data_IF_071049623908
#
_entry.id   IF_071049623908
#
_cell.length_a   1.000
_cell.length_b   1.000
_cell.length_c   1.000
_cell.angle_alpha   90.00
_cell.angle_beta   90.00
_cell.angle_gamma   90.00
#
_symmetry.space_group_name_H-M   'P 1'
#
loop_
_entity.id
_entity.type
_entity.pdbx_description
1 polymer ?
#
# COMPACT_ATOMS: atom_id res chain seq x y z
N UNK A 1 42.96 -19.25 4.67
CA UNK A 1 43.37 -18.44 3.35
C UNK A 1 42.53 -17.49 3.27
N UNK A 2 42.91 -16.41 2.68
CA UNK A 2 41.61 -14.83 2.06
C UNK A 2 41.19 -15.76 0.91
N UNK A 3 39.74 -15.24 1.06
CA UNK A 3 39.08 -15.53 -0.07
C UNK A 3 39.07 -14.47 -0.85
N UNK A 4 39.25 -14.05 -2.60
CA UNK A 4 39.53 -13.14 -3.49
C UNK A 4 38.03 -12.62 -3.21
N UNK A 5 37.57 -11.47 -3.37
CA UNK A 5 36.77 -10.85 -3.33
C UNK A 5 36.21 -10.63 -4.97
N UNK A 6 34.78 -10.52 -5.09
CA UNK A 6 33.88 -9.76 -5.99
C UNK A 6 32.70 -8.97 -5.39
N UNK A 7 33.24 -7.62 -5.60
CA UNK A 7 31.91 -6.85 -5.84
C UNK A 7 31.44 -6.61 -6.82
N UNK A 8 30.08 -6.84 -6.17
CA UNK A 8 28.53 -6.43 -7.33
C UNK A 8 27.86 -4.98 -7.05
N UNK A 9 27.44 -4.23 -7.68
CA UNK A 9 27.06 -2.87 -7.38
C UNK A 9 26.23 -3.51 -8.33
N UNK A 10 24.64 -2.45 -7.81
CA UNK A 10 23.35 -2.78 -8.89
C UNK A 10 22.09 -1.35 -8.67
N UNK A 11 22.25 -0.56 -9.28
CA UNK A 11 21.93 0.47 -9.40
C UNK A 11 20.60 0.62 -10.16
N UNK A 12 18.94 0.82 -9.71
CA UNK A 12 18.45 1.25 -10.95
C UNK A 12 18.36 2.31 -11.84
N UNK A 13 18.16 2.03 -13.29
CA UNK A 13 17.80 2.70 -14.56
C UNK A 13 16.70 3.72 -14.59
N UNK A 14 16.45 4.92 -14.39
CA UNK A 14 14.76 5.33 -14.66
C UNK A 14 14.42 5.18 -15.92
N UNK A 15 13.93 4.67 -16.49
CA UNK A 15 13.88 4.37 -18.06
C UNK A 15 12.32 4.27 -18.25
N UNK A 16 11.27 4.23 -17.40
CA UNK A 16 10.01 4.10 -17.81
C UNK A 16 9.74 2.44 -18.13
N UNK A 17 8.92 1.84 -17.46
CA UNK A 17 8.68 0.30 -17.97
C UNK A 17 9.54 -0.51 -16.91
N UNK A 18 9.60 -1.98 -16.99
CA UNK A 18 10.15 -2.67 -15.94
C UNK A 18 11.37 -2.16 -15.29
N UNK A 19 11.60 -2.71 -14.48
CA UNK A 19 12.98 -2.37 -13.45
C UNK A 19 14.18 -2.95 -14.05
N UNK A 20 14.99 -2.12 -14.88
CA UNK A 20 16.65 -1.59 -15.34
C UNK A 20 17.30 -1.19 -14.55
N UNK A 21 18.54 -2.74 -14.24
CA UNK A 21 19.40 -1.83 -13.46
C UNK A 21 20.61 -2.30 -14.32
N UNK A 22 21.28 -0.98 -13.92
CA UNK A 22 22.66 -1.15 -14.36
C UNK A 22 23.71 -2.08 -12.96
N UNK A 23 24.39 -3.18 -13.84
CA UNK A 23 25.15 -4.01 -13.16
C UNK A 23 26.93 -3.41 -13.46
N UNK A 24 27.58 -3.33 -12.39
CA UNK A 24 28.85 -3.02 -12.34
C UNK A 24 29.36 -4.40 -11.01
N UNK A 25 30.46 -4.50 -11.75
CA UNK A 25 31.46 -5.52 -11.21
C UNK A 25 32.86 -5.09 -10.98
N UNK A 26 33.46 -5.30 -9.77
CA UNK A 26 35.09 -5.17 -9.54
C UNK A 26 35.62 -6.24 -8.83
N UNK A 27 36.25 -6.99 -9.54
CA UNK A 27 36.99 -8.18 -9.10
C UNK A 27 38.76 -8.36 -9.35
N UNK A 28 39.28 -9.27 -9.13
CA UNK A 28 40.48 -9.77 -8.49
C UNK A 28 41.24 -9.78 -10.04
N UNK A 29 42.27 -10.04 -11.03
CA UNK A 29 42.51 -10.14 -11.98
C UNK A 29 42.79 -11.98 -12.26
N UNK A 30 42.84 -12.61 -11.13
CA UNK A 30 42.56 -14.30 -10.97
C UNK A 30 40.77 -14.72 -11.47
N UNK A 31 40.18 -13.84 -11.38
CA UNK A 31 38.69 -13.75 -11.81
C UNK A 31 38.90 -13.45 -13.58
N UNK A 32 39.86 -12.47 -13.53
CA UNK A 32 39.53 -11.76 -15.60
C UNK A 32 39.34 -12.92 -16.44
N UNK A 33 38.75 -12.80 -17.53
CA UNK A 33 38.05 -13.87 -18.73
C UNK A 33 36.84 -14.49 -18.20
N UNK A 34 36.61 -14.39 -16.71
CA UNK A 34 35.19 -15.23 -16.54
C UNK A 34 34.19 -14.42 -16.89
N UNK A 35 33.19 -14.87 -16.38
CA UNK A 35 31.72 -14.79 -16.29
C UNK A 35 30.89 -14.85 -15.08
N UNK A 36 30.13 -14.10 -14.96
CA UNK A 36 29.38 -13.49 -13.41
C UNK A 36 27.67 -13.97 -13.97
N UNK A 37 27.00 -15.29 -13.76
CA UNK A 37 25.17 -14.99 -13.36
C UNK A 37 25.43 -14.64 -11.99
N UNK A 38 24.67 -13.66 -12.28
CA UNK A 38 23.85 -13.05 -11.14
C UNK A 38 22.27 -13.77 -11.42
N UNK A 39 22.19 -14.17 -9.82
CA UNK A 39 20.41 -14.64 -9.78
C UNK A 39 19.84 -14.23 -8.34
N UNK A 40 18.54 -14.06 -8.73
CA UNK A 40 17.49 -13.91 -7.83
C UNK A 40 16.58 -14.97 -7.51
N UNK A 41 16.55 -15.35 -6.21
CA UNK A 41 15.48 -16.74 -6.53
C UNK A 41 15.78 -17.73 -7.08
N UNK A 42 16.90 -18.26 -7.82
CA UNK A 42 17.34 -19.62 -8.70
C UNK A 42 17.39 -18.86 -10.15
N UNK A 43 16.45 -17.65 -10.18
CA UNK A 43 16.35 -17.24 -11.91
C UNK A 43 17.61 -16.22 -11.95
N UNK A 44 18.42 -16.60 -13.46
CA UNK A 44 19.08 -16.20 -13.76
C UNK A 44 18.79 -14.53 -14.34
N UNK A 45 19.60 -13.64 -13.66
CA UNK A 45 19.31 -11.96 -13.89
C UNK A 45 19.97 -10.87 -15.69
N UNK A 46 20.74 -11.80 -15.22
CA UNK A 46 22.03 -11.44 -16.26
C UNK A 46 23.81 -11.85 -16.29
N UNK A 47 24.28 -11.78 -17.35
CA UNK A 47 25.47 -12.22 -16.52
C UNK A 47 26.67 -11.00 -17.13
N UNK A 48 27.58 -10.70 -16.38
CA UNK A 48 28.61 -9.94 -16.17
C UNK A 48 29.87 -10.49 -16.76
N UNK A 49 30.60 -9.93 -17.56
CA UNK A 49 32.42 -10.57 -17.29
C UNK A 49 33.01 -9.67 -16.04
N UNK A 50 33.77 -10.89 -15.36
CA UNK A 50 34.31 -10.63 -14.08
C UNK A 50 35.54 -9.92 -13.97
N UNK A 51 35.77 -8.95 -15.45
CA UNK A 51 37.12 -8.23 -15.59
C UNK A 51 36.55 -6.82 -14.66
N UNK A 52 37.54 -6.14 -14.02
CA UNK A 52 37.68 -5.37 -13.24
C UNK A 52 36.84 -4.01 -13.71
N UNK A 53 35.72 -3.22 -13.35
CA UNK A 53 34.97 -2.50 -13.87
C UNK A 53 33.77 -2.87 -14.70
N UNK A 54 34.06 -4.15 -15.16
CA UNK A 54 32.84 -4.75 -16.07
C UNK A 54 31.82 -3.89 -15.88
N UNK A 55 30.59 -4.20 -16.86
CA UNK A 55 29.10 -3.51 -16.67
C UNK A 55 28.13 -4.21 -17.08
N UNK A 56 27.17 -4.48 -17.28
CA UNK A 56 26.02 -5.30 -17.43
C UNK A 56 24.96 -4.77 -17.62
N UNK A 57 23.78 -4.71 -18.24
CA UNK A 57 21.99 -4.47 -17.98
C UNK A 57 21.59 -5.64 -17.64
N UNK A 58 20.90 -5.19 -16.70
CA UNK A 58 19.48 -6.43 -16.50
C UNK A 58 18.39 -5.81 -16.54
N UNK A 59 16.95 -6.48 -17.39
CA UNK A 59 15.82 -5.79 -17.26
C UNK A 59 14.85 -6.58 -16.05
N UNK A 60 14.18 -6.27 -15.69
CA UNK A 60 13.73 -7.10 -14.25
C UNK A 60 12.05 -7.13 -14.49
N UNK A 61 11.47 -7.75 -14.92
CA UNK A 61 10.21 -7.98 -14.78
C UNK A 61 9.34 -8.17 -13.68
N UNK A 62 9.17 -7.65 -12.38
CA UNK A 62 8.68 -7.52 -11.05
C UNK A 62 7.57 -8.66 -11.09
N UNK A 63 6.78 -8.83 -12.27
CA UNK A 63 5.50 -9.76 -11.74
C UNK A 63 6.06 -11.01 -12.49
N UNK A 64 7.26 -11.33 -12.51
CA UNK A 64 7.93 -12.93 -12.74
C UNK A 64 8.47 -13.44 -11.49
N UNK A 65 8.69 -12.10 -10.74
CA UNK A 65 8.85 -12.53 -8.97
C UNK A 65 7.94 -12.86 -8.16
N UNK A 66 6.60 -12.59 -8.45
CA UNK A 66 5.63 -12.83 -7.47
C UNK A 66 4.85 -14.37 -6.96
N UNK A 67 5.25 -15.35 -7.90
CA UNK A 67 5.27 -16.45 -7.94
C UNK A 67 6.82 -17.12 -7.37
N UNK A 68 7.74 -16.47 -6.63
CA UNK A 68 8.80 -17.51 -6.28
C UNK A 68 8.38 -17.38 -4.83
N UNK A 69 9.06 -18.37 -4.17
CA UNK A 69 8.99 -18.70 -2.71
C UNK A 69 10.71 -18.04 -1.80
N UNK A 70 11.57 -17.78 -3.11
CA UNK A 70 12.60 -16.97 -1.98
C UNK A 70 13.27 -16.07 -3.10
N UNK A 71 13.64 -15.31 -2.56
CA UNK A 71 14.76 -13.64 -2.88
C UNK A 71 16.14 -13.94 -2.75
N UNK A 72 16.70 -15.05 -2.94
CA UNK A 72 18.02 -15.05 -2.01
C UNK A 72 19.05 -15.02 -3.63
N UNK A 73 19.85 -13.94 -3.22
CA UNK A 73 20.85 -13.48 -4.31
C UNK A 73 21.77 -14.70 -4.28
N UNK A 74 22.00 -16.05 -5.72
CA UNK A 74 22.94 -16.10 -6.27
C UNK A 74 24.20 -15.54 -7.00
N UNK A 75 25.53 -16.16 -7.11
CA UNK A 75 26.70 -15.65 -8.00
C UNK A 75 27.13 -16.69 -8.41
N UNK A 76 27.42 -17.33 -9.79
CA UNK A 76 27.29 -18.40 -10.07
C UNK A 76 28.42 -18.20 -11.58
N UNK A 77 29.14 -19.10 -12.07
CA UNK A 77 30.18 -19.14 -12.90
C UNK A 77 29.42 -19.70 -13.98
N UNK A 78 29.93 -19.44 -15.24
CA UNK A 78 29.87 -20.09 -16.29
C UNK A 78 29.48 -21.32 -16.75
N UNK A 79 30.29 -22.08 -15.77
CA UNK A 79 30.12 -23.58 -15.26
C UNK A 79 28.77 -24.11 -14.59
N UNK A 80 27.73 -22.95 -13.55
CA UNK A 80 26.88 -23.52 -13.12
C UNK A 80 27.50 -23.64 -11.26
N UNK A 81 28.55 -23.27 -11.67
CA UNK A 81 29.29 -23.60 -9.82
C UNK A 81 29.00 -22.26 -9.18
N UNK A 82 28.34 -22.63 -7.67
CA UNK A 82 28.20 -21.47 -6.68
C UNK A 82 29.49 -21.00 -6.81
N UNK A 83 29.57 -19.90 -6.39
CA UNK A 83 30.81 -19.11 -5.74
C UNK A 83 30.63 -18.58 -4.44
N UNK A 84 29.27 -19.02 -3.64
CA UNK A 84 29.64 -18.77 -2.58
C UNK A 84 31.01 -18.97 -1.42
N UNK A 85 31.36 -20.33 -1.93
CA UNK A 85 32.67 -20.71 -1.14
C UNK A 85 33.95 -20.37 -1.77
N UNK A 86 34.00 -20.05 -3.05
CA UNK A 86 35.32 -19.93 -3.80
C UNK A 86 35.30 -18.19 -3.73
N UNK A 87 34.80 -17.19 -3.14
CA UNK A 87 35.03 -15.82 -3.23
C UNK A 87 34.13 -15.21 -1.80
N UNK A 88 34.55 -13.60 -1.80
CA UNK A 88 33.88 -13.10 -0.50
C UNK A 88 33.35 -12.55 -1.76
N UNK A 89 32.14 -12.26 -1.52
CA UNK A 89 30.72 -11.59 -2.00
C UNK A 89 30.71 -10.09 -1.04
N UNK A 90 30.62 -8.98 -2.08
CA UNK A 90 30.58 -7.60 -1.65
C UNK A 90 29.39 -7.37 -2.73
N UNK A 91 27.89 -7.18 -2.07
CA UNK A 91 26.78 -6.75 -2.59
C UNK A 91 26.14 -5.12 -2.19
N UNK A 92 26.38 -4.47 -2.84
CA UNK A 92 26.32 -3.03 -2.74
C UNK A 92 25.61 -2.31 -4.02
N UNK A 93 24.42 -1.35 -3.10
CA UNK A 93 23.40 -0.33 -3.92
C UNK A 93 22.32 -0.45 -4.02
N UNK A 94 21.21 -0.04 -4.44
CA UNK A 94 19.80 -0.29 -3.85
C UNK A 94 18.75 -0.94 -4.45
N UNK A 95 19.31 -1.71 -5.13
CA UNK A 95 19.14 -3.06 -5.73
C UNK A 95 19.01 -4.37 -4.27
N UNK A 96 20.34 -4.47 -3.82
CA UNK A 96 20.86 -5.02 -3.09
C UNK A 96 19.89 -4.79 -1.79
N UNK A 97 19.80 -4.15 -1.87
CA UNK A 97 19.31 -3.26 0.05
C UNK A 97 17.80 -3.19 -0.06
N UNK A 98 17.33 -3.40 -1.53
CA UNK A 98 15.84 -3.88 -1.34
C UNK A 98 15.59 -5.40 -1.21
N UNK A 99 16.28 -5.74 -1.49
CA UNK A 99 16.16 -7.75 -2.01
C UNK A 99 16.59 -8.00 -0.53
N UNK A 100 17.62 -7.49 0.55
CA UNK A 100 17.64 -7.93 1.90
C UNK A 100 17.66 -7.05 2.72
N UNK A 101 16.71 -6.33 2.71
CA UNK A 101 15.69 -5.75 4.09
C UNK A 101 16.00 -6.59 5.07
N UNK A 102 16.15 -6.52 6.70
CA UNK A 102 15.73 -6.73 7.73
C UNK A 102 14.71 -6.08 8.38
N UNK A 103 14.08 -6.69 9.26
CA UNK A 103 12.91 -6.53 10.07
C UNK A 103 13.67 -5.54 10.94
N UNK A 104 14.34 -4.98 11.59
CA UNK A 104 14.95 -3.56 11.97
C UNK A 104 15.18 -2.43 11.03
N UNK A 105 15.21 -2.64 9.85
CA UNK A 105 15.53 -1.71 9.41
C UNK A 105 14.01 -1.53 8.28
N UNK A 106 13.13 -1.91 8.20
CA UNK A 106 12.41 -2.57 7.38
C UNK A 106 11.59 -0.88 7.36
N UNK A 107 10.60 -0.19 8.71
CA UNK A 107 10.48 0.73 8.70
C UNK A 107 10.93 2.04 8.15
N UNK A 108 12.53 2.28 8.39
CA UNK A 108 13.26 3.18 8.09
C UNK A 108 13.73 3.23 6.63
N UNK A 109 13.66 2.35 6.23
CA UNK A 109 13.97 2.03 4.72
C UNK A 109 12.77 1.93 3.94
N UNK A 110 11.70 1.43 4.11
CA UNK A 110 10.45 0.66 3.54
C UNK A 110 9.53 1.46 3.56
N UNK A 111 9.32 2.98 3.23
CA UNK A 111 7.91 3.34 4.10
C UNK A 111 7.37 4.30 2.41
N UNK A 112 5.72 4.61 2.13
CA UNK A 112 5.21 4.86 0.86
C UNK A 112 5.46 5.88 0.71
N UNK A 113 5.94 7.45 1.56
CA UNK A 113 5.99 8.90 1.40
C UNK A 113 7.65 9.13 1.88
N UNK A 114 8.11 8.23 2.24
CA UNK A 114 9.21 8.65 2.52
C UNK A 114 10.64 7.60 2.62
N UNK A 115 10.36 6.38 1.57
CA UNK A 115 10.92 5.10 1.32
C UNK A 115 12.80 5.96 0.81
N UNK A 116 13.95 5.16 1.35
CA UNK A 116 14.87 5.94 0.58
C UNK A 116 14.84 4.84 -0.76
N UNK A 117 13.75 4.24 -1.44
CA UNK A 117 14.01 3.79 -2.32
C UNK A 117 13.05 4.86 -3.87
N UNK A 118 13.38 5.45 -4.41
CA UNK A 118 13.11 6.30 -5.47
C UNK A 118 12.39 5.83 -6.87
N UNK A 119 12.44 4.00 -6.92
CA UNK A 119 12.25 3.60 -7.80
C UNK A 119 10.85 2.70 -7.17
N UNK A 120 9.28 2.67 -7.93
CA UNK A 120 8.29 1.89 -7.18
C UNK A 120 8.56 0.31 -7.74
N UNK A 121 9.46 0.22 -8.01
CA UNK A 121 9.53 -1.26 -8.55
C UNK A 121 10.03 -1.66 -7.41
N UNK A 122 11.72 -1.29 -7.00
CA UNK A 122 12.64 -1.25 -5.81
C UNK A 122 11.46 -1.33 -4.25
N UNK A 123 10.62 -0.57 -4.26
CA UNK A 123 10.18 -0.12 -2.96
C UNK A 123 8.74 -1.77 -3.27
N UNK A 124 8.19 -2.35 -4.12
CA UNK A 124 7.27 -3.37 -4.22
C UNK A 124 8.10 -4.69 -4.24
N UNK A 125 9.46 -4.60 -4.68
CA UNK A 125 10.53 -5.86 -4.75
C UNK A 125 10.74 -5.83 -3.09
N UNK A 126 10.88 -4.91 -2.33
CA UNK A 126 11.59 -4.56 -0.94
C UNK A 126 10.36 -5.11 -0.10
N UNK A 127 9.23 -4.25 -0.63
CA UNK A 127 7.96 -4.88 0.34
C UNK A 127 7.15 -6.66 0.04
N UNK A 128 7.60 -7.03 -0.80
CA UNK A 128 7.36 -8.23 -1.45
C UNK A 128 8.15 -9.27 -1.12
N UNK A 129 10.05 -9.04 -1.46
CA UNK A 129 10.85 -9.82 -0.52
C UNK A 129 10.68 -10.04 0.83
N UNK A 130 10.88 -9.16 1.20
CA UNK A 130 10.74 -8.73 2.89
C UNK A 130 9.47 -9.75 3.36
N UNK A 131 8.04 -9.89 2.74
CA UNK A 131 6.82 -10.72 3.76
C UNK A 131 7.43 -12.17 3.58
N UNK A 132 7.90 -12.19 2.17
CA UNK A 132 8.22 -13.89 2.02
C UNK A 132 9.34 -14.77 2.82
N UNK A 133 10.23 -13.55 3.31
CA UNK A 133 11.27 -14.02 4.11
C UNK A 133 11.03 -14.06 5.34
N UNK A 134 10.06 -13.53 6.00
CA UNK A 134 9.78 -12.61 7.26
C UNK A 134 8.65 -13.19 7.81
N UNK A 135 7.64 -14.61 7.47
CA UNK A 135 6.44 -14.71 7.81
C UNK A 135 6.28 -14.69 9.03
N UNK A 136 7.14 -15.02 10.43
CA UNK A 136 6.90 -15.14 11.48
C UNK A 136 6.76 -13.88 12.12
N UNK A 137 7.46 -12.17 11.48
CA UNK A 137 7.69 -10.84 11.64
C UNK A 137 6.08 -10.52 12.48
N UNK A 138 6.09 -9.23 13.18
CA UNK A 138 4.78 -8.98 13.54
C UNK A 138 4.22 -8.18 12.75
N UNK A 139 2.76 -8.28 12.93
CA UNK A 139 1.66 -7.53 12.72
C UNK A 139 2.18 -6.47 12.01
N UNK A 140 2.55 -5.49 12.77
CA UNK A 140 2.75 -3.89 12.01
C UNK A 140 3.84 -4.06 10.99
N UNK A 141 4.88 -4.79 10.87
CA UNK A 141 5.47 -5.24 9.42
C UNK A 141 5.11 -5.93 8.52
N UNK A 142 4.26 -6.59 8.24
CA UNK A 142 3.27 -7.64 7.56
C UNK A 142 2.76 -6.20 6.86
N UNK A 143 1.88 -5.80 8.17
CA UNK A 143 0.60 -4.99 7.29
C UNK A 143 0.85 -3.50 7.01
N UNK A 144 2.03 -3.35 7.04
CA UNK A 144 3.16 -2.30 6.30
C UNK A 144 3.92 -2.50 5.16
N UNK A 145 4.03 -3.73 4.87
CA UNK A 145 4.35 -4.22 3.23
C UNK A 145 3.32 -4.80 2.38
N UNK A 146 2.21 -5.19 2.85
CA UNK A 146 0.68 -5.46 2.69
C UNK A 146 -0.13 -4.25 1.84
N UNK A 147 0.78 -2.94 2.90
CA UNK A 147 -0.27 -2.03 2.31
C UNK A 147 0.16 -1.13 1.54
N UNK A 148 1.64 -1.68 0.82
CA UNK A 148 2.38 -0.70 -0.16
C UNK A 148 2.45 -1.92 -1.11
N UNK A 149 2.38 -2.77 -0.80
CA UNK A 149 1.94 -3.79 -2.38
C UNK A 149 0.74 -3.36 -2.88
N UNK A 150 -0.45 -2.97 -2.17
CA UNK A 150 -1.65 -2.97 -2.70
C UNK A 150 -1.74 -1.73 -2.73
N UNK A 151 -0.87 -0.73 -2.61
CA UNK A 151 -1.00 0.51 -2.94
C UNK A 151 -0.32 1.27 -4.60
N UNK A 152 0.58 0.11 -4.96
CA UNK A 152 1.07 -0.40 -6.25
C UNK A 152 0.03 -0.38 -7.12
N UNK A 153 -1.19 -1.43 -7.05
CA UNK A 153 -2.10 -1.08 -7.87
C UNK A 153 -2.91 -0.52 -7.93
N UNK A 154 -3.03 0.32 -6.75
CA UNK A 154 -4.23 1.43 -6.84
C UNK A 154 -3.79 2.74 -7.55
N UNK A 155 -2.66 3.05 -7.70
CA UNK A 155 -2.15 3.83 -8.58
C UNK A 155 -2.13 3.66 -9.97
N UNK A 156 -2.23 2.37 -10.30
CA UNK A 156 -2.51 2.11 -11.74
C UNK A 156 -4.17 2.96 -11.98
N UNK A 157 -3.86 3.20 -13.51
CA UNK A 157 -5.88 3.09 -13.93
C UNK A 157 -6.33 1.79 -13.99
N UNK A 158 -7.57 1.90 -13.18
CA UNK A 158 -8.48 0.30 -12.55
C UNK A 158 -8.93 -0.22 -13.88
N UNK A 159 -8.81 0.13 -15.41
CA UNK A 159 -9.09 -0.71 -16.30
C UNK A 159 -7.59 -1.09 -17.13
N UNK A 160 -6.56 -0.94 -16.71
CA UNK A 160 -5.39 -1.55 -16.92
C UNK A 160 -5.12 -2.55 -16.55
N UNK A 161 -5.19 -3.45 -15.80
CA UNK A 161 -4.78 -4.21 -14.95
C UNK A 161 -4.99 -5.82 -16.30
N UNK A 162 -3.70 -5.92 -16.31
CA UNK A 162 -3.48 -7.27 -16.67
C UNK A 162 -4.09 -8.73 -16.16
N UNK A 163 -4.49 -9.99 -16.31
CA UNK A 163 -5.09 -11.03 -16.03
C UNK A 163 -3.61 -11.50 -14.87
N UNK A 164 -2.74 -11.37 -14.95
CA UNK A 164 -1.90 -11.64 -14.03
C UNK A 164 -2.14 -10.95 -12.52
N UNK A 165 -2.41 -9.58 -12.47
CA UNK A 165 -1.92 -8.75 -12.12
C UNK A 165 -3.51 -8.71 -11.33
N UNK A 166 -4.81 -8.89 -11.77
CA UNK A 166 -5.56 -9.60 -11.14
C UNK A 166 -5.92 -10.54 -10.67
N UNK A 167 -5.16 -11.86 -10.46
CA UNK A 167 -4.87 -12.62 -9.67
C UNK A 167 -4.03 -12.10 -8.21
N UNK A 168 -2.76 -11.64 -8.94
CA UNK A 168 -2.14 -10.75 -7.64
C UNK A 168 -3.05 -10.37 -6.79
N UNK A 169 -3.98 -9.16 -7.05
CA UNK A 169 -5.24 -8.46 -6.29
C UNK A 169 -5.89 -9.51 -5.53
N UNK A 170 -5.82 -10.40 -6.07
CA UNK A 170 -7.14 -11.57 -5.39
C UNK A 170 -6.01 -11.89 -4.14
N UNK A 171 -4.87 -12.27 -4.24
CA UNK A 171 -3.87 -12.69 -3.59
C UNK A 171 -3.58 -11.94 -2.31
N UNK A 172 -3.76 -10.63 -2.38
CA UNK A 172 -3.28 -9.67 -1.99
C UNK A 172 -4.77 -9.22 -0.58
N UNK A 173 -5.87 -9.72 -1.32
CA UNK A 173 -6.96 -9.65 -0.86
C UNK A 173 -6.96 -11.01 0.11
N UNK A 174 -6.75 -11.60 -0.39
CA UNK A 174 -6.75 -13.07 0.42
C UNK A 174 -5.75 -12.98 1.74
N UNK A 175 -4.62 -11.88 2.01
CA UNK A 175 -3.54 -12.10 2.52
C UNK A 175 -4.10 -11.05 3.58
N UNK A 176 -4.50 -9.97 3.45
CA UNK A 176 -5.40 -8.75 4.01
C UNK A 176 -6.55 -9.01 4.86
N UNK A 177 -6.71 -9.64 4.89
CA UNK A 177 -8.05 -10.25 5.37
C UNK A 177 -7.86 -10.50 7.28
N UNK A 178 -7.01 -11.73 7.19
CA UNK A 178 -6.74 -12.46 7.88
C UNK A 178 -5.61 -11.16 8.89
N UNK A 179 -4.60 -10.43 8.49
CA UNK A 179 -3.70 -9.52 8.91
C UNK A 179 -4.45 -8.38 9.08
N UNK A 180 -5.68 -7.97 8.84
CA UNK A 180 -6.43 -6.78 8.91
C UNK A 180 -7.54 -6.96 10.85
N UNK A 181 -7.69 -8.57 10.81
CA UNK A 181 -8.21 -9.04 11.63
C UNK A 181 -7.51 -9.07 12.85
N UNK A 182 -6.16 -9.76 12.90
CA UNK A 182 -5.15 -9.34 13.43
C UNK A 182 -4.93 -8.64 14.84
N UNK A 183 -4.80 -7.24 13.03
CA UNK A 183 -4.43 -5.88 13.65
C UNK A 183 -5.58 -5.60 14.75
N UNK A 184 -6.65 -5.19 14.42
CA UNK A 184 -8.02 -5.10 14.83
C UNK A 184 -8.06 -6.40 16.73
N UNK A 185 -7.97 -7.14 16.51
CA UNK A 185 -7.80 -7.95 17.82
C UNK A 185 -6.74 -7.52 18.69
N UNK A 186 -5.82 -6.83 18.13
CA UNK A 186 -4.77 -6.24 19.24
C UNK A 186 -4.41 -5.14 19.54
N UNK A 187 -5.77 -4.11 19.01
CA UNK A 187 -6.30 -2.95 19.54
C UNK A 187 -7.40 -3.35 20.48
N UNK A 188 -8.04 -4.14 20.03
CA UNK A 188 -9.69 -4.53 20.92
C UNK A 188 -8.79 -5.30 22.38
N UNK A 189 -8.00 -5.87 22.19
CA UNK A 189 -7.49 -6.58 23.28
C UNK A 189 -6.46 -5.06 24.31
N UNK A 190 -5.67 -4.83 23.68
CA UNK A 190 -5.77 -3.17 24.60
C UNK A 190 -6.48 -2.72 24.68
N UNK A 191 -8.07 -2.12 24.99
CA UNK A 191 -8.99 -1.20 25.06
C UNK A 191 -9.14 -2.13 25.98
N UNK A 192 -9.68 -3.25 25.99
CA UNK A 192 -10.41 -4.50 26.95
C UNK A 192 -9.75 -4.61 28.15
N UNK A 193 -7.88 -4.64 27.97
CA UNK A 193 -7.20 -4.90 29.24
C UNK A 193 -7.00 -3.16 30.01
N UNK A 194 -7.50 -1.94 29.39
CA UNK A 194 -7.23 -0.63 29.55
C UNK A 194 -5.64 -0.35 30.00
N UNK A 195 -4.93 -0.93 28.53
CA UNK A 195 -3.51 -0.59 28.39
C UNK A 195 -3.61 0.53 27.24
N UNK A 196 -2.75 1.04 27.41
CA UNK A 196 -2.06 2.17 26.25
C UNK A 196 -2.15 1.38 25.10
N UNK A 197 -2.85 1.73 23.84
CA UNK A 197 -3.29 1.17 22.43
C UNK A 197 -1.63 1.55 21.47
N UNK A 198 -1.05 0.34 21.28
CA UNK A 198 0.15 0.79 20.44
C UNK A 198 -0.58 1.96 19.51
N UNK A 199 -0.06 2.44 18.10
CA UNK A 199 -0.35 3.25 17.70
C UNK A 199 -0.04 3.07 15.94
N UNK A 200 1.32 1.61 16.58
CA UNK A 200 1.50 0.75 15.35
C UNK A 200 -0.08 0.15 14.75
N UNK A 201 -0.49 -0.43 15.77
CA UNK A 201 -1.46 -1.80 15.19
C UNK A 201 -2.43 -0.76 14.42
N UNK A 202 -2.95 0.40 15.29
CA UNK A 202 -4.16 1.53 14.81
C UNK A 202 -3.75 1.85 13.06
N UNK A 203 -2.33 2.86 13.54
CA UNK A 203 -2.10 2.69 12.11
C UNK A 203 -2.22 1.78 10.78
N UNK A 204 -1.56 0.54 10.86
CA UNK A 204 -1.50 -0.15 9.81
C UNK A 204 -2.61 -1.10 9.45
N UNK A 205 -3.37 -1.14 10.64
CA UNK A 205 -5.21 -1.91 10.19
C UNK A 205 -5.66 -1.03 9.46
N UNK A 206 -5.81 0.10 9.83
CA UNK A 206 -6.38 1.34 9.25
C UNK A 206 -6.02 1.65 7.63
N UNK A 207 -4.77 1.43 7.61
CA UNK A 207 -3.99 1.90 6.46
C UNK A 207 -4.05 0.59 4.97
N UNK A 208 -4.10 -0.60 5.38
CA UNK A 208 -4.45 -1.95 4.96
C UNK A 208 -5.53 -2.25 4.84
N UNK A 209 -6.47 -2.27 5.64
CA UNK A 209 -8.22 -2.11 5.48
C UNK A 209 -8.11 -1.20 4.33
N UNK A 210 -8.10 0.07 4.63
CA UNK A 210 -8.04 1.23 3.07
C UNK A 210 -7.86 0.66 2.05
N UNK A 211 -6.90 0.72 1.41
CA UNK A 211 -6.27 -0.24 0.73
C UNK A 211 -6.92 -1.75 0.05
N UNK A 212 -6.87 -2.04 1.17
CA UNK A 212 -8.38 -3.19 0.52
C UNK A 212 -9.38 -3.31 0.02
N UNK A 213 -10.02 -2.26 1.03
CA UNK A 213 -11.63 -1.76 0.34
C UNK A 213 -11.62 -1.25 -0.90
N UNK A 214 -10.20 -0.74 -1.68
CA UNK A 214 -10.67 0.01 -2.60
C UNK A 214 -10.17 -1.29 -3.48
N UNK A 215 -9.14 -2.36 -3.47
CA UNK A 215 -9.00 -3.04 -3.95
C UNK A 215 -9.95 -4.54 -4.32
N UNK A 216 -11.23 -4.28 -3.36
CA UNK A 216 -12.32 -5.75 -3.29
C UNK A 216 -13.32 -4.59 -4.49
N UNK A 217 -13.09 -3.21 -4.59
CA UNK A 217 -13.96 -2.68 -5.47
C UNK A 217 -13.51 -2.85 -7.22
N UNK A 218 -12.67 -3.57 -7.67
CA UNK A 218 -11.81 -3.89 -8.51
C UNK A 218 -13.05 -5.18 -9.42
N UNK A 219 -13.16 -5.82 -8.41
CA UNK A 219 -14.00 -7.17 -9.19
C UNK A 219 -15.43 -7.17 -8.54
N UNK A 220 -16.04 -6.14 -8.34
CA UNK A 220 -17.75 -5.08 -7.72
C UNK A 220 -18.09 -6.01 -6.33
N UNK A 221 -16.73 -6.35 -5.33
CA UNK A 221 -16.94 -7.58 -3.92
C UNK A 221 -17.43 -6.14 -3.26
N UNK A 222 -18.90 -5.60 -3.35
CA UNK A 222 -19.32 -4.55 -2.40
C UNK A 222 -19.06 -5.01 -0.51
N UNK A 223 -19.46 -6.08 -0.60
CA UNK A 223 -19.86 -6.61 0.62
C UNK A 223 -18.22 -6.79 1.46
N UNK A 224 -17.20 -7.33 0.49
CA UNK A 224 -15.77 -7.22 1.02
C UNK A 224 -15.02 -5.98 1.57
N UNK A 225 -15.35 -4.96 0.53
CA UNK A 225 -15.18 -3.31 0.44
C UNK A 225 -15.72 -2.43 1.87
N UNK A 226 -17.44 -3.43 1.77
CA UNK A 226 -17.95 -2.82 3.33
C UNK A 226 -17.48 -3.24 4.57
N UNK A 227 -16.79 -4.96 4.63
CA UNK A 227 -16.54 -5.26 5.53
C UNK A 227 -15.07 -4.52 5.95
N UNK A 228 -13.85 -4.28 5.04
CA UNK A 228 -12.53 -3.49 5.08
C UNK A 228 -12.69 -1.87 5.11
N UNK A 229 -13.84 -1.40 4.72
CA UNK A 229 -13.84 -0.02 5.22
C UNK A 229 -14.11 0.38 6.60
N UNK A 230 -15.37 -0.76 7.61
CA UNK A 230 -15.87 -0.82 8.39
C UNK A 230 -14.48 -0.76 9.23
N UNK A 231 -13.98 -1.87 9.16
CA UNK A 231 -12.63 -1.71 9.89
C UNK A 231 -11.85 -0.69 9.85
N UNK A 232 -11.99 0.05 8.70
CA UNK A 232 -10.57 1.31 8.96
C UNK A 232 -11.18 2.64 9.61
N UNK A 233 -13.04 2.40 9.41
CA UNK A 233 -13.55 3.65 10.41
C UNK A 233 -13.80 3.26 11.99
N UNK A 234 -14.08 2.11 12.57
CA UNK A 234 -14.54 1.57 13.75
C UNK A 234 -12.90 2.47 14.74
N UNK A 235 -11.92 2.99 14.16
CA UNK A 235 -10.53 3.35 14.98
C UNK A 235 -10.93 4.71 15.08
N UNK A 236 -12.13 5.49 14.60
CA UNK A 236 -12.16 6.88 14.22
C UNK A 236 -11.82 7.45 16.17
N UNK A 237 -12.28 6.86 16.90
CA UNK A 237 -11.88 7.19 18.51
C UNK A 237 -10.51 7.24 18.75
N UNK A 238 -9.42 6.52 17.87
CA UNK A 238 -7.89 6.13 18.13
C UNK A 238 -7.44 7.24 17.53
N UNK A 239 -7.48 7.97 16.70
CA UNK A 239 -7.33 9.29 15.93
C UNK A 239 -5.99 9.91 16.24
N UNK A 240 -5.82 9.72 17.32
CA UNK A 240 -4.94 10.66 18.55
C UNK A 240 -2.97 9.64 17.98
N UNK A 241 -3.48 8.91 18.07
CA UNK A 241 -2.61 7.57 17.97
C UNK A 241 -1.87 7.81 16.45
N UNK A 242 -2.86 7.48 15.54
CA UNK A 242 -2.65 7.44 14.15
C UNK A 242 -2.88 9.45 13.25
N UNK A 243 -2.05 10.00 13.58
CA UNK A 243 -2.48 11.39 13.16
C UNK A 243 -2.45 11.33 11.31
N UNK A 244 -1.44 10.51 10.87
CA UNK A 244 -1.19 10.29 9.24
C UNK A 244 -2.21 9.36 9.03
N UNK A 245 -3.03 8.72 9.49
CA UNK A 245 -4.62 7.72 8.73
C UNK A 245 -5.74 8.87 9.07
N UNK A 246 -5.23 9.74 9.85
CA UNK A 246 -6.89 10.77 9.76
C UNK A 246 -7.60 10.75 8.79
N UNK A 247 -7.41 11.35 7.31
CA UNK A 247 -7.84 11.05 6.03
C UNK A 247 -8.45 9.79 5.82
N UNK A 248 -7.83 8.89 5.74
CA UNK A 248 -8.68 7.48 5.40
C UNK A 248 -9.76 7.22 6.15
N UNK A 249 -9.70 7.46 7.68
CA UNK A 249 -10.66 7.61 8.73
C UNK A 249 -11.90 8.18 8.03
N UNK A 250 -12.43 9.45 7.71
CA UNK A 250 -13.17 9.91 6.61
C UNK A 250 -13.19 9.71 5.34
N UNK A 251 -12.01 9.61 4.31
CA UNK A 251 -12.57 8.83 3.01
C UNK A 251 -13.23 7.27 3.55
N UNK A 252 -13.10 6.96 4.44
CA UNK A 252 -13.60 5.16 4.27
C UNK A 252 -14.81 5.11 5.13
N UNK A 253 -15.20 6.56 5.62
CA UNK A 253 -16.51 6.63 6.01
C UNK A 253 -17.95 7.09 5.64
N UNK A 254 -16.85 7.66 4.61
CA UNK A 254 -18.09 7.83 2.83
C UNK A 254 -17.88 6.79 2.16
N UNK A 255 -17.02 6.15 2.03
CA UNK A 255 -17.38 5.05 1.11
C UNK A 255 -18.13 3.77 2.17
N UNK A 256 -17.88 3.42 3.15
CA UNK A 256 -18.57 2.75 3.93
C UNK A 256 -19.99 3.14 4.14
N UNK A 257 -20.32 4.39 3.94
CA UNK A 257 -21.88 5.22 4.08
C UNK A 257 -22.64 4.72 3.04
N UNK A 258 -21.65 4.96 1.59
CA UNK A 258 -22.35 5.03 0.43
C UNK A 258 -22.93 3.41 0.38
N UNK A 259 -21.49 2.55 0.32
CA UNK A 259 -21.67 1.10 -0.65
C UNK A 259 -22.80 0.63 0.93
N UNK A 260 -22.90 0.59 2.05
CA UNK A 260 -23.88 0.42 2.89
C UNK A 260 -25.41 0.29 2.72
N UNK A 261 -25.43 1.75 2.24
CA UNK A 261 -26.47 1.91 1.42
C UNK A 261 -27.09 1.40 -0.07
N UNK A 262 -26.11 1.32 -0.52
CA UNK A 262 -26.22 0.59 -1.74
C UNK A 262 -26.69 -0.94 -1.39
N UNK A 263 -25.74 -1.59 -0.71
CA UNK A 263 -26.64 -2.83 0.17
C UNK A 263 -27.85 -3.07 0.91
N UNK A 264 -28.57 -2.13 1.25
CA UNK A 264 -30.02 -1.70 1.51
C UNK A 264 -29.53 -1.64 3.31
N UNK A 265 -28.36 -1.36 3.65
CA UNK A 265 -28.31 -1.02 5.43
C UNK A 265 -28.19 0.11 5.89
N UNK A 266 -29.27 0.81 5.97
CA UNK A 266 -29.22 2.38 5.97
C UNK A 266 -28.85 3.05 7.29
N UNK A 267 -29.30 2.14 8.61
CA UNK A 267 -28.93 2.27 10.18
C UNK A 267 -27.30 2.42 10.14
N UNK A 268 -26.62 1.26 9.43
CA UNK A 268 -24.88 1.30 9.43
C UNK A 268 -24.31 2.41 8.26
N UNK A 269 -25.23 2.76 7.20
CA UNK A 269 -24.65 3.75 6.29
C UNK A 269 -25.02 4.92 7.08
N UNK A 270 -25.93 5.09 7.59
CA UNK A 270 -26.34 6.30 8.44
C UNK A 270 -25.06 6.75 9.50
N UNK A 271 -24.68 5.69 9.96
CA UNK A 271 -23.65 5.70 11.47
C UNK A 271 -22.41 5.72 10.97
N UNK A 272 -22.09 5.36 9.61
CA UNK A 272 -20.56 5.44 8.82
C UNK A 272 -20.29 7.17 8.73
N UNK A 273 -21.47 7.79 8.29
CA UNK A 273 -20.81 9.08 7.29
C UNK A 273 -21.59 9.74 8.76
N UNK A 274 -22.10 9.79 10.09
CA UNK A 274 -22.15 10.47 10.96
C UNK A 274 -20.95 10.28 11.16
N UNK A 275 -20.19 9.08 11.66
CA UNK A 275 -18.64 9.33 12.30
C UNK A 275 -18.09 10.16 11.24
N UNK A 276 -18.03 10.19 9.63
CA UNK A 276 -17.23 10.68 8.92
C UNK A 276 -17.49 12.17 9.37
N UNK A 277 -18.89 13.20 9.52
CA UNK A 277 -18.88 14.03 10.39
C UNK A 277 -18.30 14.62 11.45
N UNK A 278 -18.26 13.30 12.51
CA UNK A 278 -18.09 13.86 13.79
C UNK A 278 -16.59 14.06 14.11
N UNK A 279 -15.59 13.17 12.82
CA UNK A 279 -14.54 12.50 13.22
C UNK A 279 -13.46 14.44 13.11
N UNK A 280 -13.63 15.33 12.52
CA UNK A 280 -13.34 16.35 12.44
C UNK A 280 -12.68 17.12 13.24
N UNK A 281 -13.72 17.23 14.51
CA UNK A 281 -13.45 17.67 16.02
C UNK A 281 -11.93 16.90 16.15
N UNK A 282 -12.04 15.61 16.46
CA UNK A 282 -11.18 14.75 17.20
C UNK A 282 -9.97 15.07 16.17
N UNK A 283 -10.02 15.00 14.46
CA UNK A 283 -8.65 14.91 13.80
C UNK A 283 -8.16 16.59 14.06
N UNK A 284 -9.06 17.46 13.90
CA UNK A 284 -8.13 18.96 14.49
C UNK A 284 -6.83 18.96 15.91
N UNK A 285 -8.09 18.26 16.24
CA UNK A 285 -7.57 18.30 18.29
C UNK A 285 -5.95 17.75 18.03
N UNK A 286 -5.95 15.98 17.18
CA UNK A 286 -5.10 15.47 17.48
C UNK A 286 -3.39 16.25 16.57
N UNK A 287 -3.92 17.00 16.02
CA UNK A 287 -2.99 17.53 15.07
C UNK A 287 -1.69 18.51 15.85
N UNK A 288 -0.57 19.04 15.50
CA UNK A 288 -0.19 19.79 15.93
C UNK A 288 0.34 20.68 14.50
N UNK A 289 -0.56 22.34 14.52
CA UNK A 289 -0.44 22.92 13.05
C UNK A 289 1.18 23.71 12.84
N UNK A 290 2.08 23.50 14.17
CA UNK A 290 3.46 24.23 13.95
C UNK A 290 3.84 22.91 13.99
N UNK A 291 4.20 21.83 13.89
CA UNK A 291 5.11 20.61 13.82
C UNK A 291 4.91 20.20 12.05
N UNK A 292 4.20 20.35 11.61
CA UNK A 292 4.24 19.93 10.17
C UNK A 292 3.20 20.70 9.00
N UNK A 293 3.82 21.40 8.10
CA UNK A 293 2.91 21.86 6.80
C UNK A 293 1.83 21.14 6.16
N UNK A 294 1.88 20.31 5.90
CA UNK A 294 1.82 18.96 5.67
C UNK A 294 -0.18 18.82 6.19
N UNK A 295 0.18 18.60 7.36
CA UNK A 295 -1.41 18.65 8.13
C UNK A 295 -2.04 19.74 7.75
N UNK A 296 -1.92 21.00 7.05
CA UNK A 296 -2.89 21.90 6.54
C UNK A 296 -3.46 21.22 5.46
N UNK A 297 -2.83 20.66 4.45
CA UNK A 297 -3.62 20.02 3.62
C UNK A 297 -4.26 18.89 3.84
N UNK A 298 -3.63 18.07 4.79
CA UNK A 298 -4.59 17.00 5.08
C UNK A 298 -5.78 17.29 5.98
N UNK A 299 -6.06 18.29 6.83
CA UNK A 299 -7.11 18.71 7.33
C UNK A 299 -8.19 19.91 6.78
N UNK A 300 -7.45 19.97 5.46
CA UNK A 300 -8.54 20.43 3.67
C UNK A 300 -9.20 19.27 3.38
N UNK A 301 -8.69 18.40 3.20
CA UNK A 301 -9.02 16.93 2.57
C UNK A 301 -10.18 16.17 3.71
N UNK A 302 -9.08 16.33 5.04
CA UNK A 302 -10.79 15.95 6.18
C UNK A 302 -11.76 16.62 6.00
N UNK A 303 -12.01 18.18 5.94
CA UNK A 303 -12.96 18.85 5.94
C UNK A 303 -13.68 18.45 4.49
N UNK A 304 -13.30 18.72 3.40
CA UNK A 304 -14.05 18.21 2.19
C UNK A 304 -14.80 16.86 1.57
N UNK A 305 -14.09 15.49 2.82
CA UNK A 305 -14.39 14.30 3.23
C UNK A 305 -15.06 14.60 3.86
N UNK A 306 -15.58 14.96 5.04
CA UNK A 306 -16.75 15.08 5.88
C UNK A 306 -17.65 16.39 5.50
N UNK A 307 -17.90 17.40 4.44
CA UNK A 307 -18.67 17.34 4.28
C UNK A 307 -19.53 16.75 2.99
N UNK A 308 -18.85 16.69 2.40
CA UNK A 308 -19.47 14.86 1.75
C UNK A 308 -19.92 14.33 2.27
N UNK A 309 -19.81 13.32 3.44
CA UNK A 309 -20.41 12.82 3.99
C UNK A 309 -21.69 13.12 5.02
N UNK A 310 -21.82 14.74 4.83
CA UNK A 310 -22.92 15.57 5.51
C UNK A 310 -23.63 15.30 3.92
N UNK A 311 -23.35 15.91 3.15
CA UNK A 311 -24.03 15.49 1.99
C UNK A 311 -24.86 14.59 1.35
N UNK A 312 -24.09 13.47 1.78
CA UNK A 312 -24.80 11.85 2.09
C UNK A 312 -25.44 11.54 2.69
N UNK A 313 -25.71 11.75 3.65
CA UNK A 313 -26.62 12.00 4.57
C UNK A 313 -27.96 12.38 4.03
N UNK A 314 -27.62 13.56 3.41
CA UNK A 314 -29.45 13.89 3.48
C UNK A 314 -29.56 13.26 1.71
N UNK A 315 -29.08 13.40 0.65
CA UNK A 315 -29.61 12.67 -0.33
C UNK A 315 -29.46 11.68 -0.82
N UNK A 316 -28.88 10.74 0.05
CA UNK A 316 -29.49 9.33 0.42
C UNK A 316 -30.91 9.24 1.53
N UNK A 317 -31.60 9.95 1.94
CA UNK A 317 -32.59 10.46 2.92
C UNK A 317 -32.52 9.57 4.33
N UNK A 318 -31.11 9.71 4.73
CA UNK A 318 -30.85 9.20 6.26
C UNK A 318 -30.73 9.69 7.13
N UNK A 319 -30.77 11.19 7.05
CA UNK A 319 -31.36 12.44 8.06
C UNK A 319 -32.16 13.11 7.41
N UNK A 320 -33.26 13.59 7.68
CA UNK A 320 -34.20 14.44 7.44
C UNK A 320 -33.93 15.76 6.65
N UNK A 321 -34.38 16.45 5.74
CA UNK A 321 -34.04 17.67 4.88
C UNK A 321 -34.50 18.55 5.99
N UNK A 322 -33.99 19.58 6.27
CA UNK A 322 -34.84 20.61 7.10
C UNK A 322 -34.65 21.94 6.56
N UNK A 323 -35.48 22.86 6.58
CA UNK A 323 -35.49 24.22 5.87
C UNK A 323 -35.21 25.06 5.94
N UNK A 324 -34.45 25.47 6.95
CA UNK A 324 -33.60 26.46 7.87
C UNK A 324 -32.72 26.02 8.83
N UNK A 325 -31.65 26.84 9.22
CA UNK A 325 -30.56 27.26 7.84
C UNK A 325 -28.90 26.86 8.16
N UNK A 326 -28.09 26.65 7.22
CA UNK A 326 -28.89 26.17 6.12
C UNK A 326 -27.59 24.41 5.83
N UNK A 327 -28.34 23.30 5.34
CA UNK A 327 -28.12 22.23 5.43
C UNK A 327 -27.50 21.60 4.50
N UNK A 328 -27.75 22.10 3.35
CA UNK A 328 -26.95 21.83 2.10
C UNK A 328 -28.07 22.41 0.78
N UNK A 329 -27.19 23.53 0.14
CA UNK A 329 -28.23 24.16 -1.17
C UNK A 329 -28.22 22.70 -1.82
N UNK A 330 -30.11 23.00 -2.62
CA UNK A 330 -29.88 22.67 -3.94
C UNK A 330 -29.09 21.96 -4.84
N UNK A 331 -28.15 22.92 -5.17
CA UNK A 331 -27.30 22.72 -6.24
C UNK A 331 -26.08 21.64 -5.57
N UNK A 332 -25.99 21.08 -4.11
CA UNK A 332 -24.61 20.63 -3.30
C UNK A 332 -25.20 19.42 -4.11
N UNK A 333 -23.82 18.34 -4.45
CA UNK A 333 -24.32 17.14 -4.93
C UNK A 333 -23.33 16.24 -4.25
N UNK A 334 -23.63 14.99 -4.11
CA UNK A 334 -22.60 13.89 -3.84
C UNK A 334 -21.58 14.02 -4.64
N UNK A 335 -20.28 14.40 -4.28
CA UNK A 335 -19.40 14.80 -5.53
C UNK A 335 -18.32 13.54 -5.02
N UNK A 336 -17.77 12.71 -5.61
CA UNK A 336 -17.14 11.90 -5.46
C UNK A 336 -15.38 12.00 -5.54
N UNK A 337 -15.25 12.93 -6.26
CA UNK A 337 -14.07 13.34 -6.78
C UNK A 337 -13.44 14.26 -5.40
N UNK A 338 -14.80 15.10 -5.07
CA UNK A 338 -13.99 15.88 -3.08
C UNK A 338 -13.36 15.31 -2.60
N UNK A 339 -13.98 13.67 -2.13
CA UNK A 339 -13.36 12.85 -1.77
C UNK A 339 -12.14 12.43 -2.33
N UNK A 340 -10.59 13.21 -1.84
CA UNK A 340 -9.59 12.22 -2.43
C UNK A 340 -9.21 10.65 -2.10
N UNK A 341 -9.58 9.80 -2.78
CA UNK A 341 -9.27 8.53 -2.92
C UNK A 341 -9.62 8.32 -4.17
N UNK A 342 -9.00 6.85 -3.97
CA UNK A 342 -9.56 6.15 -4.94
C UNK A 342 -10.83 5.89 -6.18
N UNK A 343 -12.05 5.85 -4.89
CA UNK A 343 -12.89 5.41 -5.43
C UNK A 343 -13.56 6.31 -6.75
N UNK A 344 -13.03 7.90 -7.12
CA UNK A 344 -13.54 8.24 -8.20
C UNK A 344 -12.87 8.04 -9.24
N UNK A 345 -11.79 7.06 -9.59
CA UNK A 345 -11.00 6.48 -10.38
C UNK A 345 -11.77 5.32 -10.39
N UNK A 346 -12.10 4.62 -9.78
CA UNK A 346 -12.64 3.40 -9.96
C UNK A 346 -14.28 3.71 -10.97
N UNK A 347 -14.80 4.87 -10.41
CA UNK A 347 -16.01 4.92 -10.62
C UNK A 347 -16.22 5.05 -12.46
N UNK A 348 -15.30 6.37 -12.50
CA UNK A 348 -14.73 6.62 -13.86
C UNK A 348 -14.31 5.69 -14.89
N UNK A 349 -13.58 4.11 -14.15
CA UNK A 349 -13.41 3.42 -15.13
C UNK A 349 -14.29 2.25 -14.76
N UNK A 350 -15.53 2.70 -14.83
CA UNK A 350 -16.91 1.64 -15.14
C UNK A 350 -16.88 0.43 -14.18
N UNK A 351 -15.91 0.37 -13.31
CA UNK A 351 -15.40 -0.95 -12.08
C UNK A 351 -16.37 -0.91 -11.31
N UNK A 352 -17.28 -0.36 -10.85
CA UNK A 352 -18.24 -0.20 -10.25
C UNK A 352 -19.76 0.39 -10.38
N UNK A 353 -20.17 -0.40 -11.56
CA UNK A 353 -21.49 0.64 -11.90
C UNK A 353 -22.55 0.57 -11.28
N UNK A 354 -22.89 -0.83 -10.65
CA UNK A 354 -24.11 -0.76 -9.73
C UNK A 354 -24.13 0.55 -8.63
N UNK A 355 -22.67 0.77 -7.88
CA UNK A 355 -22.37 1.76 -6.93
C UNK A 355 -22.23 3.11 -8.11
N UNK A 356 -21.76 3.34 -9.00
CA UNK A 356 -22.20 5.04 -10.11
C UNK A 356 -23.56 5.13 -9.97
N UNK A 357 -24.41 3.91 -10.40
CA UNK A 357 -26.17 3.65 -10.58
C UNK A 357 -27.16 4.42 -9.87
N UNK A 358 -26.50 3.71 -9.10
CA UNK A 358 -26.72 4.24 -7.35
C UNK A 358 -26.56 5.69 -6.86
N UNK A 359 -25.36 6.26 -6.55
CA UNK A 359 -24.71 7.34 -6.57
C UNK A 359 -26.00 8.53 -7.46
N UNK A 360 -25.84 7.94 -8.60
CA UNK A 360 -26.81 9.11 -9.56
C UNK A 360 -28.10 9.34 -9.39
N UNK A 361 -28.69 8.02 -8.87
CA UNK A 361 -30.06 8.48 -8.54
C UNK A 361 -30.30 9.06 -7.38
N UNK A 362 -29.50 9.30 -6.47
CA UNK A 362 -29.16 10.08 -5.22
C UNK A 362 -28.33 11.70 -5.01
N UNK A 363 -28.47 12.19 -6.78
CA UNK A 363 -28.04 13.47 -7.19
C UNK A 363 -26.15 13.15 -6.95
N UNK A 364 -25.95 12.27 -7.10
CA UNK A 364 -24.46 12.08 -6.62
C UNK A 364 -23.82 12.24 -8.53
N UNK A 365 -22.52 12.17 -8.19
CA UNK A 365 -21.75 12.73 -9.60
C UNK A 365 -20.33 12.19 -9.75
#
# INVERSE_FOLDING_TARGET
MTLSRIEVHAAPEDRGGPLSLLISVRSSAEWSGRRLSLTLGGRELTFVPLDDGSQARATLDVTVLWGREDYDIGLWDEEGHDLSGAAEWVLSGPFFEAVRVAPEDFLDKVQLHHSRFRSGHLLELAAHGFYLRHPETEFVLRGAALTILSHRYLERPPDSLLPQETARVAWLLGEAGPAVAEGAALVHAAEAEDRRVDWRHVRWTVSLATVAAHLSLYDESYPQALLFFEMATRHTHLVHYAKVSALNLVICAFAEGVIAHLLGQPDQARAALVRGVEAVKPIVQAQNLMENVWVLGDLQNVLRASRQCYIALLRLELIPLRASPPMIDPSMQIEVGEVRSPLQRIMMAERVPALAAHLARHGGI
#
